data_IF_744442733874
#
_entry.id   IF_744442733874
#
_cell.length_a   1.000
_cell.length_b   1.000
_cell.length_c   1.000
_cell.angle_alpha   90.00
_cell.angle_beta   90.00
_cell.angle_gamma   90.00
#
_symmetry.space_group_name_H-M   'P 1'
#
loop_
_entity.id
_entity.type
_entity.pdbx_description
1 polymer ?
#
# COMPACT_ATOMS: atom_id res chain seq x y z
N UNK A 1 36.25 17.73 2.04
CA UNK A 1 35.21 17.41 1.68
C UNK A 1 35.15 16.75 0.33
N UNK A 2 35.25 15.07 0.82
CA UNK A 2 35.29 14.30 -0.32
C UNK A 2 33.89 13.75 -0.41
N UNK A 3 33.06 13.74 -1.85
CA UNK A 3 32.11 13.43 -2.30
C UNK A 3 32.40 11.86 -2.21
N UNK A 4 32.12 10.79 -1.71
CA UNK A 4 32.50 9.21 -1.65
C UNK A 4 31.70 8.59 -3.08
N UNK A 5 30.97 9.59 -4.18
CA UNK A 5 29.99 8.94 -4.89
C UNK A 5 30.31 9.98 -6.10
N UNK A 6 30.95 9.81 -6.88
CA UNK A 6 31.44 10.64 -8.13
C UNK A 6 30.57 10.26 -8.95
N UNK A 7 29.61 9.04 -9.10
CA UNK A 7 28.39 8.67 -9.97
C UNK A 7 27.03 8.14 -9.31
N UNK A 8 25.88 8.23 -10.04
CA UNK A 8 24.93 7.85 -9.94
C UNK A 8 25.09 6.11 -10.38
N UNK A 9 25.79 5.97 -10.96
CA UNK A 9 26.23 4.81 -11.22
C UNK A 9 26.70 3.79 -10.17
N UNK A 10 28.38 4.81 -9.84
CA UNK A 10 28.97 3.75 -8.52
C UNK A 10 27.71 3.26 -7.40
N UNK A 11 26.60 4.29 -7.33
CA UNK A 11 25.69 4.17 -6.02
C UNK A 11 25.05 2.83 -6.28
N UNK A 12 24.72 2.64 -7.84
CA UNK A 12 24.29 1.12 -7.85
C UNK A 12 25.21 0.17 -8.20
N UNK A 13 26.51 0.21 -8.55
CA UNK A 13 27.53 -0.56 -8.92
C UNK A 13 28.33 -0.59 -6.96
N UNK A 14 27.79 -0.30 -5.95
CA UNK A 14 28.62 -0.28 -5.14
C UNK A 14 29.07 -1.46 -4.64
N UNK A 15 29.85 -2.83 -5.40
CA UNK A 15 29.83 -4.29 -5.30
C UNK A 15 29.20 -4.95 -4.10
N UNK A 16 29.55 -5.37 -3.11
CA UNK A 16 28.73 -6.23 -2.16
C UNK A 16 28.08 -5.73 -1.23
N UNK A 17 28.12 -4.16 -0.70
CA UNK A 17 26.73 -3.53 -0.35
C UNK A 17 25.84 -3.57 -0.80
N UNK A 18 25.86 -3.11 -2.44
CA UNK A 18 24.57 -2.68 -2.72
C UNK A 18 23.45 -3.38 -2.84
N UNK A 19 23.76 -4.61 -2.59
CA UNK A 19 22.69 -5.94 -2.71
C UNK A 19 21.97 -5.77 -1.96
N UNK A 20 22.56 -5.30 0.07
CA UNK A 20 21.67 -5.28 0.79
C UNK A 20 21.02 -3.85 0.72
N UNK A 21 21.39 -2.94 0.11
CA UNK A 21 20.88 -1.74 0.42
C UNK A 21 19.36 -1.63 -0.92
N UNK A 22 19.89 -2.42 -2.05
CA UNK A 22 18.45 -2.44 -2.76
C UNK A 22 17.51 -3.66 -2.34
N UNK A 23 17.96 -4.69 -1.29
CA UNK A 23 17.07 -5.35 -0.82
C UNK A 23 16.18 -4.32 -0.09
N UNK A 24 16.57 -3.77 1.07
CA UNK A 24 15.89 -3.27 2.13
C UNK A 24 15.11 -2.07 1.28
N UNK A 25 15.24 -1.57 0.03
CA UNK A 25 14.27 -0.66 -0.58
C UNK A 25 13.28 -1.29 -1.03
N UNK A 26 13.09 -2.69 -1.65
CA UNK A 26 12.77 -3.01 -2.36
C UNK A 26 11.35 -3.75 -1.03
N UNK A 27 11.50 -4.20 0.11
CA UNK A 27 11.29 -4.64 1.50
C UNK A 27 10.39 -3.26 1.84
N UNK A 28 10.71 -2.16 2.24
CA UNK A 28 10.45 -1.07 2.52
C UNK A 28 9.27 -0.62 1.31
N UNK A 29 9.44 -0.66 -0.03
CA UNK A 29 8.84 -0.32 -1.14
C UNK A 29 7.78 -1.54 -1.14
N UNK A 30 7.64 -2.99 -0.57
CA UNK A 30 6.68 -3.68 -0.66
C UNK A 30 5.59 -3.44 0.57
N UNK A 31 6.80 -2.94 1.78
CA UNK A 31 5.48 -3.18 2.90
C UNK A 31 4.86 -1.72 2.72
N UNK A 32 5.09 -0.49 2.40
CA UNK A 32 4.26 0.53 1.82
C UNK A 32 3.31 0.19 0.56
N UNK A 33 3.15 -0.63 -0.19
CA UNK A 33 2.68 -0.89 -1.40
C UNK A 33 1.77 -1.82 -0.96
N UNK A 34 1.71 -3.28 0.41
CA UNK A 34 0.88 -3.67 1.21
C UNK A 34 0.08 -2.96 1.72
N UNK A 35 0.27 -1.70 2.50
CA UNK A 35 -0.16 -0.56 3.28
C UNK A 35 -1.33 -0.29 2.57
N UNK A 36 -0.83 0.02 1.62
CA UNK A 36 -2.10 1.33 0.40
C UNK A 36 -3.00 0.11 -0.20
N UNK A 37 -2.75 -0.98 -0.13
CA UNK A 37 -3.29 -2.25 -0.80
C UNK A 37 -4.21 -2.21 0.75
N UNK A 38 -3.83 -2.67 1.51
CA UNK A 38 -4.81 -2.79 2.38
C UNK A 38 -6.02 -1.50 2.96
N UNK A 39 -5.11 -0.35 3.47
CA UNK A 39 -6.18 0.65 3.07
C UNK A 39 -7.49 0.68 1.95
N UNK A 40 -7.09 0.67 0.81
CA UNK A 40 -7.63 0.38 -0.16
C UNK A 40 -8.95 -0.75 -0.11
N UNK A 41 -8.64 -1.65 0.38
CA UNK A 41 -9.40 -2.86 0.64
C UNK A 41 -10.27 -2.58 1.87
N UNK A 42 -10.12 -2.00 2.48
CA UNK A 42 -11.03 -1.65 3.88
C UNK A 42 -11.58 -0.32 3.67
N UNK A 43 -11.76 0.54 2.73
CA UNK A 43 -12.05 1.67 2.13
C UNK A 43 -13.52 0.73 1.39
N UNK A 44 -13.28 0.14 1.01
CA UNK A 44 -14.39 -0.75 -0.24
C UNK A 44 -15.12 -1.82 0.50
N UNK A 45 -14.22 -2.61 1.73
CA UNK A 45 -15.20 -3.15 2.46
C UNK A 45 -16.33 -2.74 3.76
N UNK A 46 -15.72 -1.50 4.17
CA UNK A 46 -16.68 -0.87 5.00
C UNK A 46 -17.90 -0.31 4.37
N UNK A 47 -17.72 0.54 2.60
CA UNK A 47 -18.91 1.10 1.86
C UNK A 47 -19.50 -0.11 1.45
N UNK A 48 -19.15 -1.74 1.27
CA UNK A 48 -19.93 -2.47 0.80
C UNK A 48 -21.02 -2.93 1.93
N UNK A 49 -20.49 -3.13 3.26
CA UNK A 49 -21.02 -3.30 4.79
C UNK A 49 -22.27 -2.34 4.53
N UNK A 50 -22.12 -0.92 4.50
CA UNK A 50 -23.48 0.15 4.84
C UNK A 50 -24.31 -0.19 3.67
N UNK A 51 -23.72 -0.15 2.48
CA UNK A 51 -24.97 -0.37 1.38
C UNK A 51 -25.97 -1.86 1.66
N UNK A 52 -25.08 -2.97 2.47
CA UNK A 52 -25.95 -4.18 2.35
C UNK A 52 -26.84 -3.37 3.56
N UNK A 53 -26.16 -3.06 4.67
CA UNK A 53 -27.52 -2.48 5.74
C UNK A 53 -28.20 -1.50 5.40
N UNK A 54 -28.03 -0.42 4.78
CA UNK A 54 -29.27 0.31 4.12
C UNK A 54 -29.92 -0.44 3.16
N UNK A 55 -29.52 -1.73 2.33
CA UNK A 55 -30.46 -2.42 1.75
C UNK A 55 -31.45 -3.37 2.40
N UNK A 56 -31.08 -3.31 3.79
CA UNK A 56 -32.04 -4.35 4.55
C UNK A 56 -33.44 -3.15 5.56
N UNK A 57 -32.87 -2.33 5.65
CA UNK A 57 -33.60 -1.13 6.48
C UNK A 57 -34.48 -0.33 5.20
N UNK A 58 -34.27 -0.26 3.57
CA UNK A 58 -35.08 -0.09 2.85
C UNK A 58 -36.21 -1.45 2.68
N UNK A 59 -35.68 -2.28 2.42
CA UNK A 59 -36.94 -3.76 2.30
C UNK A 59 -37.64 -3.56 3.48
N UNK A 60 -37.27 -3.17 4.89
CA UNK A 60 -38.15 -3.28 5.98
C UNK A 60 -39.45 -1.98 5.94
N UNK A 61 -38.62 -0.86 5.33
CA UNK A 61 -39.08 -0.10 5.07
C UNK A 61 -40.55 0.11 3.88
N UNK A 62 -40.31 -0.27 2.94
CA UNK A 62 -41.46 -1.13 2.06
C UNK A 62 -42.31 -1.92 2.56
N UNK A 63 -41.81 -2.99 3.30
CA UNK A 63 -42.89 -3.66 3.86
C UNK A 63 -43.32 -3.29 4.79
N UNK A 64 -43.60 -2.15 5.63
CA UNK A 64 -43.99 -1.49 6.66
C UNK A 64 -45.22 -0.29 6.26
N UNK A 65 -45.54 -0.55 4.55
CA UNK A 65 -45.96 0.54 4.01
C UNK A 65 -46.67 0.03 3.33
#
# INVERSE_FOLDING_TARGET
MQFQFESISEFFSMGNYGFYVWLSYAVSLLAMGILIWQTQREHKQILQNIKKEQARETQLNKQAR
#
